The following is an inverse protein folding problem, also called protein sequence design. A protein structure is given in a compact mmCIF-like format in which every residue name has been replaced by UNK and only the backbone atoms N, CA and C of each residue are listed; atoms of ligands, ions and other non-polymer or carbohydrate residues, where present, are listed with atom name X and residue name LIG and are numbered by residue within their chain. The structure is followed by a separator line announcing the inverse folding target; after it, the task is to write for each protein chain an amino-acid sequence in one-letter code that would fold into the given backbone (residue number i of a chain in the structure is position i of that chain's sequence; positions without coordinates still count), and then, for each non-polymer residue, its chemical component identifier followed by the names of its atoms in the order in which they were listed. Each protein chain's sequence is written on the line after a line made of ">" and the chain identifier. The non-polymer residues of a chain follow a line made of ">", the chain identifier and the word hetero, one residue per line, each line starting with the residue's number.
data_IF_139212492915
#
_entry.id   IF_139212492915
#
_cell.length_a   1.000
_cell.length_b   1.000
_cell.length_c   1.000
_cell.angle_alpha   90.00
_cell.angle_beta   90.00
_cell.angle_gamma   90.00
#
_symmetry.space_group_name_H-M   'P 1'
#
loop_
_entity.id
_entity.type
_entity.pdbx_description
1 polymer ?
#
# COMPACT_ATOMS: atom_id res chain seq x y z
N UNK A 1 15.48 2.32 7.61
CA UNK A 1 14.30 2.67 8.41
C UNK A 1 13.25 1.88 7.81
N UNK A 2 12.53 0.74 7.99
CA UNK A 2 11.46 0.60 7.17
C UNK A 2 10.35 1.64 7.18
N UNK A 3 10.02 2.16 8.31
CA UNK A 3 8.79 3.21 8.78
C UNK A 3 9.46 4.21 8.58
N UNK A 4 8.74 5.19 8.25
CA UNK A 4 8.95 6.83 8.70
C UNK A 4 7.25 7.46 8.37
N UNK A 5 7.83 8.85 9.08
CA UNK A 5 6.45 9.89 9.11
C UNK A 5 6.91 10.90 7.48
N UNK A 6 7.85 11.05 6.94
CA UNK A 6 8.84 11.51 6.16
C UNK A 6 8.48 11.06 4.77
N UNK A 7 8.38 11.25 3.86
CA UNK A 7 9.11 10.65 2.28
C UNK A 7 10.53 10.44 2.52
N UNK A 8 11.52 9.69 1.91
CA UNK A 8 12.63 10.34 1.65
C UNK A 8 13.43 10.94 0.51
N UNK A 9 14.43 12.09 0.75
CA UNK A 9 15.41 12.44 0.29
C UNK A 9 15.02 12.22 -1.36
N UNK A 10 14.38 13.12 -2.40
CA UNK A 10 13.96 12.92 -3.90
C UNK A 10 15.29 12.51 -3.91
N UNK A 11 15.52 11.54 -4.70
CA UNK A 11 16.94 10.75 -5.82
C UNK A 11 16.80 11.30 -6.92
N UNK A 12 16.15 11.21 -7.97
CA UNK A 12 16.24 11.49 -9.30
C UNK A 12 14.62 12.01 -9.72
N UNK A 13 13.98 10.80 -10.49
CA UNK A 13 12.38 11.04 -10.71
C UNK A 13 11.24 10.72 -9.76
N UNK A 14 10.26 11.50 -9.16
CA UNK A 14 9.30 11.06 -8.36
C UNK A 14 8.15 11.16 -8.78
N UNK A 15 7.60 10.07 -8.94
CA UNK A 15 6.27 9.96 -9.06
C UNK A 15 5.24 9.50 -8.05
N UNK A 16 3.90 9.91 -8.25
CA UNK A 16 2.65 9.61 -7.51
C UNK A 16 1.94 9.24 -7.95
N UNK A 17 2.00 7.55 -8.00
CA UNK A 17 0.33 6.62 -8.19
C UNK A 17 -0.82 6.96 -7.26
N UNK A 18 -1.91 7.17 -7.74
CA UNK A 18 -3.21 7.06 -6.56
C UNK A 18 -4.06 6.31 -7.82
N UNK A 19 -4.89 5.86 -7.02
CA UNK A 19 -5.95 5.21 -7.27
C UNK A 19 -7.06 6.82 -7.46
N UNK A 20 -8.16 6.53 -8.55
CA UNK A 20 -8.54 7.59 -8.90
C UNK A 20 -10.37 7.47 -8.44
N UNK A 21 -10.60 5.95 -8.13
CA UNK A 21 -12.02 5.25 -8.20
C UNK A 21 -12.60 5.81 -7.03
N UNK A 22 -12.17 5.91 -5.35
CA UNK A 22 -12.67 6.54 -4.17
C UNK A 22 -13.04 7.77 -4.43
N UNK A 23 -12.13 8.52 -4.97
CA UNK A 23 -12.49 10.15 -5.46
C UNK A 23 -13.36 10.63 -6.57
N UNK A 24 -13.53 11.90 -6.17
CA UNK A 24 -14.46 12.69 -6.83
C UNK A 24 -13.89 12.61 -8.49
N UNK A 25 -15.00 12.77 -9.48
CA UNK A 25 -14.38 12.32 -10.57
C UNK A 25 -13.48 13.48 -11.61
N UNK A 26 -12.31 12.98 -11.44
CA UNK A 26 -11.50 14.19 -11.90
C UNK A 26 -10.88 15.49 -11.17
N UNK A 27 -11.51 14.57 -9.68
CA UNK A 27 -10.71 15.31 -8.36
C UNK A 27 -9.08 15.74 -8.66
N UNK A 28 -8.52 14.21 -8.82
CA UNK A 28 -7.14 14.22 -8.92
C UNK A 28 -6.10 15.28 -9.63
N UNK A 29 -6.38 15.61 -10.91
CA UNK A 29 -5.96 15.76 -11.91
C UNK A 29 -6.52 17.13 -11.92
N UNK A 30 -8.06 18.05 -11.61
CA UNK A 30 -8.17 18.98 -11.04
C UNK A 30 -7.09 19.79 -10.16
N UNK A 31 -6.87 19.02 -8.89
CA UNK A 31 -5.78 20.00 -8.04
C UNK A 31 -4.51 19.75 -8.44
N UNK A 32 -4.66 18.58 -9.01
CA UNK A 32 -2.56 18.50 -9.59
C UNK A 32 -2.30 20.19 -10.78
N UNK A 33 -3.46 20.26 -11.55
CA UNK A 33 -3.94 21.08 -12.63
C UNK A 33 -3.54 22.44 -11.50
N UNK A 34 -3.87 22.72 -10.59
CA UNK A 34 -3.91 24.03 -10.08
C UNK A 34 -2.55 24.24 -8.92
N UNK A 35 -2.38 23.23 -9.30
CA UNK A 35 -0.82 23.84 -8.19
C UNK A 35 0.77 23.27 -9.08
N UNK A 36 0.49 22.50 -10.55
CA UNK A 36 1.65 22.55 -11.34
C UNK A 36 1.36 23.06 -12.82
N UNK A 37 2.47 23.78 -13.64
CA UNK A 37 2.24 24.47 -14.28
C UNK A 37 2.35 23.96 -15.56
N UNK A 38 3.25 22.87 -15.41
CA UNK A 38 3.15 21.75 -16.46
C UNK A 38 3.36 20.29 -16.42
N UNK A 39 2.08 19.74 -16.45
CA UNK A 39 1.70 18.75 -15.29
C UNK A 39 2.19 17.73 -16.41
N UNK A 40 2.70 16.84 -16.00
CA UNK A 40 2.57 15.16 -16.73
C UNK A 40 2.18 14.41 -15.94
N UNK A 41 1.72 13.98 -15.98
CA UNK A 41 1.04 12.33 -16.09
C UNK A 41 0.66 11.36 -17.19
N UNK A 42 0.48 9.77 -16.73
CA UNK A 42 -0.10 8.61 -17.38
C UNK A 42 -1.36 8.14 -17.02
N UNK A 43 -2.04 7.54 -17.10
CA UNK A 43 -3.26 6.47 -16.63
C UNK A 43 -2.66 5.28 -16.56
N UNK A 44 -2.76 4.68 -15.29
CA UNK A 44 -1.90 3.16 -15.81
C UNK A 44 -2.51 2.43 -16.75
N UNK A 45 -3.73 2.47 -17.16
CA UNK A 45 -4.77 1.53 -17.72
C UNK A 45 -4.33 2.03 -19.58
N UNK A 46 -3.75 2.93 -20.08
CA UNK A 46 -3.69 3.07 -20.97
C UNK A 46 -2.49 1.82 -21.69
N UNK A 47 -3.12 1.73 -22.90
CA UNK A 47 -2.49 0.47 -23.17
C UNK A 47 -2.47 -0.86 -22.62
N UNK A 48 -3.69 -1.04 -22.08
CA UNK A 48 -4.13 -2.17 -21.10
C UNK A 48 -5.88 -2.68 -21.33
N UNK A 49 -5.98 -3.84 -21.41
CA UNK A 49 -7.32 -4.51 -21.90
C UNK A 49 -8.22 -3.55 -20.66
N UNK A 50 -7.57 -2.71 -19.65
CA UNK A 50 -8.97 -1.81 -18.90
C UNK A 50 -8.97 -0.23 -19.64
N UNK A 51 -7.99 0.13 -20.60
CA UNK A 51 -8.44 0.98 -21.01
C UNK A 51 -9.67 2.12 -21.23
N UNK A 52 -10.80 0.99 -21.57
CA UNK A 52 -12.19 1.71 -21.67
C UNK A 52 -12.55 2.08 -20.09
N UNK A 53 -11.96 1.97 -19.09
CA UNK A 53 -11.75 2.15 -17.86
C UNK A 53 -11.04 3.17 -17.37
N UNK A 54 -10.16 3.68 -18.20
CA UNK A 54 -8.83 4.23 -17.71
C UNK A 54 -9.26 5.23 -16.73
N UNK A 55 -10.22 6.14 -17.12
CA UNK A 55 -9.90 7.24 -16.07
C UNK A 55 -10.64 6.95 -14.45
N UNK A 56 -11.39 6.05 -14.56
CA UNK A 56 -11.84 5.38 -12.80
C UNK A 56 -10.47 4.52 -12.37
N UNK A 57 -9.57 4.38 -12.89
CA UNK A 57 -8.23 3.96 -12.71
C UNK A 57 -7.19 4.56 -12.05
N UNK A 58 -5.88 4.25 -11.74
CA UNK A 58 -5.04 4.78 -11.57
C UNK A 58 -4.55 5.86 -11.98
N UNK A 59 -3.41 6.69 -11.58
CA UNK A 59 -2.93 7.86 -12.53
C UNK A 59 -1.34 8.01 -11.90
N UNK A 60 -0.43 7.80 -12.27
CA UNK A 60 0.60 8.10 -12.21
C UNK A 60 0.84 9.55 -12.88
N UNK A 61 1.16 10.61 -11.68
CA UNK A 61 1.75 11.74 -11.39
C UNK A 61 3.20 11.82 -11.27
N UNK A 62 3.43 13.04 -12.49
CA UNK A 62 4.77 13.52 -12.16
C UNK A 62 5.24 14.57 -10.92
N UNK A 63 5.63 14.32 -9.50
CA UNK A 63 6.05 15.45 -8.87
C UNK A 63 7.33 15.51 -8.87
N UNK A 64 8.22 15.38 -9.89
CA UNK A 64 9.49 15.51 -9.60
C UNK A 64 9.88 16.94 -9.48
N UNK A 65 9.87 17.77 -9.56
CA UNK A 65 9.77 19.08 -9.62
C UNK A 65 8.80 20.14 -7.98
N UNK A 66 7.39 18.90 -7.84
CA UNK A 66 6.47 19.97 -7.32
C UNK A 66 6.12 19.31 -6.54
N UNK A 67 6.78 19.02 -5.25
CA UNK A 67 6.28 18.08 -4.32
C UNK A 67 4.92 18.37 -3.52
N UNK A 68 4.54 19.60 -3.83
CA UNK A 68 3.49 20.40 -2.68
C UNK A 68 2.16 19.85 -3.20
N UNK A 69 1.93 19.61 -4.37
CA UNK A 69 0.52 18.57 -4.72
C UNK A 69 0.65 17.25 -4.08
N UNK A 70 1.39 16.72 -3.38
CA UNK A 70 1.32 15.48 -2.86
C UNK A 70 1.24 16.54 -1.12
N UNK A 71 1.73 16.99 -0.56
CA UNK A 71 1.97 17.82 0.73
C UNK A 71 0.54 18.09 1.08
N UNK A 72 -0.25 18.82 0.01
CA UNK A 72 -1.78 19.15 0.16
C UNK A 72 -2.64 18.51 0.15
N UNK A 73 -2.56 17.39 -0.82
CA UNK A 73 -3.60 16.49 -0.21
C UNK A 73 -3.32 15.06 -0.25
N UNK A 74 -2.08 14.50 0.03
CA UNK A 74 -1.90 13.55 0.40
C UNK A 74 -2.81 12.84 2.19
N UNK A 75 -3.01 14.15 3.26
CA UNK A 75 -4.07 13.65 4.07
C UNK A 75 -4.88 13.69 3.93
N UNK A 76 -5.61 14.35 3.17
CA UNK A 76 -7.03 14.48 2.87
C UNK A 76 -7.27 13.12 2.02
N UNK A 77 -6.38 12.66 1.16
CA UNK A 77 -6.86 11.41 0.06
C UNK A 77 -6.59 9.60 0.68
N UNK A 78 -5.44 10.01 1.89
CA UNK A 78 -5.49 8.80 2.80
C UNK A 78 -6.29 8.05 2.91
N UNK A 79 -7.79 8.60 3.41
CA UNK A 79 -8.50 7.64 4.41
C UNK A 79 -9.80 7.31 2.86
N UNK A 80 -9.06 7.73 1.81
CA UNK A 80 -10.45 6.97 0.87
C UNK A 80 -9.47 6.56 -0.28
N UNK A 81 -8.84 6.43 -1.28
CA UNK A 81 -7.29 6.65 -1.98
C UNK A 81 -6.38 6.15 -1.58
N UNK A 82 -5.89 4.93 -2.07
CA UNK A 82 -4.77 3.74 -2.19
C UNK A 82 -3.64 4.52 -3.09
N UNK A 83 -2.65 4.59 -2.42
CA UNK A 83 -1.39 5.37 -2.74
C UNK A 83 0.12 4.85 -3.03
N UNK A 84 1.12 5.15 -3.85
CA UNK A 84 2.28 5.14 -3.56
C UNK A 84 3.20 6.09 -4.58
N UNK A 85 4.08 6.78 -3.72
CA UNK A 85 5.39 7.11 -4.14
C UNK A 85 6.42 7.06 -4.34
N UNK A 86 6.96 6.91 -5.70
CA UNK A 86 7.83 6.06 -6.33
C UNK A 86 9.11 6.66 -6.98
N UNK A 87 10.16 6.93 -6.10
CA UNK A 87 11.25 7.40 -6.70
C UNK A 87 12.39 6.57 -7.19
N UNK A 88 12.53 6.93 -8.79
CA UNK A 88 12.91 5.97 -9.80
C UNK A 88 14.01 6.37 -10.76
N UNK A 89 14.81 5.84 -11.43
CA UNK A 89 15.44 6.30 -12.36
C UNK A 89 14.83 6.32 -13.74
N UNK A 90 14.05 5.75 -13.58
CA UNK A 90 12.96 5.32 -15.25
C UNK A 90 12.05 6.77 -15.82
N UNK A 91 11.92 6.97 -16.71
CA UNK A 91 11.02 8.11 -17.07
C UNK A 91 9.48 7.98 -16.72
N UNK A 92 8.54 8.44 -17.32
CA UNK A 92 7.37 8.52 -16.55
C UNK A 92 6.49 7.43 -17.25
N UNK A 93 6.95 7.07 -18.79
CA UNK A 93 6.54 6.38 -19.70
C UNK A 93 6.76 4.92 -19.62
N UNK A 94 8.69 4.95 -19.21
CA UNK A 94 9.17 3.31 -18.87
C UNK A 94 8.13 2.65 -17.64
N UNK A 95 7.86 3.52 -16.42
CA UNK A 95 7.15 3.19 -15.46
C UNK A 95 6.23 2.85 -15.73
N UNK A 96 5.33 3.72 -16.57
CA UNK A 96 4.36 3.36 -16.75
C UNK A 96 3.85 1.97 -17.35
N UNK A 97 4.38 1.80 -18.25
CA UNK A 97 4.34 0.74 -19.29
C UNK A 97 5.07 -0.80 -18.20
N UNK A 98 6.15 -0.31 -17.70
CA UNK A 98 6.26 -1.76 -16.40
C UNK A 98 5.28 -2.11 -15.78
N UNK A 99 4.97 -0.92 -14.86
CA UNK A 99 3.72 -1.12 -14.00
C UNK A 99 2.18 -1.36 -14.62
N UNK A 100 2.08 -1.38 -16.04
CA UNK A 100 0.84 -1.85 -16.57
C UNK A 100 0.87 -3.25 -17.09
N UNK A 101 2.51 -4.06 -17.18
CA UNK A 101 2.50 -4.89 -17.53
C UNK A 101 2.56 -5.86 -16.23
N UNK A 102 3.16 -4.97 -15.11
CA UNK A 102 2.24 -5.97 -13.70
C UNK A 102 0.51 -6.20 -12.98
N UNK A 103 -0.36 -5.82 -14.02
CA UNK A 103 -1.62 -5.25 -13.55
C UNK A 103 -2.61 -6.77 -13.25
N UNK A 104 -1.64 -7.93 -14.63
CA UNK A 104 -2.47 -9.22 -13.90
C UNK A 104 -1.83 -9.88 -13.49
N UNK A 105 -1.77 -10.94 -12.87
CA UNK A 105 -1.09 -12.14 -11.95
C UNK A 105 -1.95 -13.37 -12.47
N UNK A 106 -1.55 -14.78 -12.83
CA UNK A 106 -2.30 -16.18 -12.80
C UNK A 106 -2.99 -16.25 -11.28
N UNK A 107 -3.74 -16.48 -11.39
CA UNK A 107 -4.79 -16.71 -9.87
C UNK A 107 -4.74 -18.35 -10.24
N UNK A 108 -4.33 -19.01 -9.31
CA UNK A 108 -5.15 -20.57 -8.76
C UNK A 108 -6.41 -20.79 -8.89
N UNK A 109 -6.72 -21.52 -10.20
CA UNK A 109 -8.11 -21.81 -10.65
C UNK A 109 -8.85 -21.44 -11.95
N UNK A 110 -7.46 -20.88 -12.88
CA UNK A 110 -7.55 -20.51 -14.38
C UNK A 110 -8.09 -19.24 -14.84
N UNK A 111 -7.86 -18.15 -13.82
CA UNK A 111 -8.23 -16.81 -14.38
C UNK A 111 -7.13 -15.97 -14.18
N UNK A 112 -6.92 -14.72 -14.78
CA UNK A 112 -6.36 -14.14 -14.62
C UNK A 112 -7.03 -12.40 -13.58
N UNK A 113 -5.86 -12.63 -12.66
CA UNK A 113 -6.53 -11.22 -11.51
C UNK A 113 -6.01 -10.14 -11.48
N UNK A 114 -6.61 -8.99 -11.52
CA UNK A 114 -6.06 -8.00 -11.30
C UNK A 114 -5.20 -7.75 -9.78
N UNK A 115 -4.11 -7.57 -10.21
CA UNK A 115 -3.12 -7.26 -8.92
C UNK A 115 -3.23 -5.95 -8.49
N UNK A 116 -3.91 -5.52 -7.22
CA UNK A 116 -3.71 -3.82 -7.15
C UNK A 116 -2.53 -2.95 -6.28
N UNK A 117 -1.26 -3.41 -7.07
CA UNK A 117 -0.21 -3.87 -6.37
C UNK A 117 0.00 -1.85 -5.84
N UNK A 118 -1.05 -0.77 -5.93
CA UNK A 118 -0.97 0.67 -4.96
C UNK A 118 -1.96 0.10 -3.62
N UNK A 119 -2.42 -0.71 -3.50
CA UNK A 119 -3.40 -0.62 -1.98
C UNK A 119 -1.86 -1.15 -0.84
N UNK A 120 -2.44 -0.39 0.20
CA UNK A 120 -1.30 -0.49 1.24
C UNK A 120 -0.93 -1.77 1.88
N UNK A 121 -2.30 -2.67 1.86
CA UNK A 121 -2.13 -4.27 2.41
C UNK A 121 -1.37 -4.99 1.55
N UNK A 122 -1.25 -4.89 0.30
CA UNK A 122 -1.15 -5.72 -1.00
C UNK A 122 0.74 -5.13 -0.63
N UNK A 123 0.63 -3.60 -0.73
CA UNK A 123 2.32 -3.22 -0.57
C UNK A 123 2.72 -4.13 0.81
N UNK A 124 2.05 -3.69 1.39
CA UNK A 124 2.79 -4.26 3.00
C UNK A 124 3.00 -6.03 2.94
N UNK A 125 2.15 -6.77 2.27
CA UNK A 125 2.42 -8.00 1.90
C UNK A 125 3.85 -8.01 0.81
N UNK A 126 3.24 -7.79 -0.08
CA UNK A 126 4.24 -7.94 -1.67
C UNK A 126 5.82 -7.60 -1.02
N UNK A 127 6.16 -6.46 -0.39
CA UNK A 127 7.49 -5.27 -0.47
C UNK A 127 7.77 -5.80 1.30
N UNK A 128 6.62 -5.60 2.09
CA UNK A 128 7.31 -5.05 3.25
C UNK A 128 7.36 -6.51 4.37
N UNK A 129 6.84 -7.41 4.30
CA UNK A 129 6.81 -8.75 4.47
C UNK A 129 8.01 -9.47 3.63
N UNK A 130 8.13 -9.18 2.56
CA UNK A 130 8.71 -9.67 1.60
C UNK A 130 8.59 -11.10 0.88
N UNK A 131 7.05 -10.94 0.68
CA UNK A 131 6.56 -12.38 0.28
C UNK A 131 6.89 -12.56 -1.60
N UNK A 132 7.47 -11.41 -2.15
CA UNK A 132 7.37 -11.37 -3.28
C UNK A 132 8.99 -11.91 -3.44
N UNK A 133 9.11 -12.50 -4.40
CA UNK A 133 10.97 -12.89 -4.21
C UNK A 133 11.80 -12.06 -5.15
N UNK A 134 13.14 -11.86 -5.19
CA UNK A 134 13.75 -10.79 -5.48
C UNK A 134 13.54 -10.61 -6.75
N UNK A 135 13.26 -11.80 -8.15
CA UNK A 135 13.22 -11.81 -8.92
C UNK A 135 11.79 -10.32 -9.49
N UNK A 136 11.00 -11.45 -8.86
CA UNK A 136 9.32 -10.56 -9.08
C UNK A 136 9.35 -9.35 -8.45
N UNK A 137 10.31 -8.93 -7.33
CA UNK A 137 10.43 -7.27 -7.19
C UNK A 137 11.22 -6.64 -7.99
N UNK A 138 12.28 -7.09 -8.65
CA UNK A 138 12.53 -6.48 -9.34
C UNK A 138 12.00 -6.49 -10.85
N UNK A 139 11.08 -7.00 -11.23
CA UNK A 139 10.07 -6.76 -12.55
C UNK A 139 8.88 -5.86 -11.69
N UNK A 140 8.47 -6.00 -10.93
CA UNK A 140 7.53 -5.28 -10.58
C UNK A 140 8.28 -3.13 -10.35
N UNK A 141 9.14 -3.47 -9.18
CA UNK A 141 9.75 -1.91 -8.97
C UNK A 141 10.88 -1.52 -9.68
N UNK A 142 11.68 -2.51 -10.69
CA UNK A 142 13.06 -2.14 -10.76
C UNK A 142 13.80 -2.13 -10.12
N UNK A 143 14.69 -1.86 -10.51
CA UNK A 143 16.41 -1.78 -10.39
C UNK A 143 16.42 0.11 -9.62
N UNK A 144 17.39 0.55 -8.51
CA UNK A 144 17.47 1.89 -7.88
C UNK A 144 15.89 2.60 -7.27
N UNK A 145 15.12 1.98 -6.79
CA UNK A 145 13.97 2.37 -6.72
C UNK A 145 13.70 2.16 -5.65
N UNK A 146 12.86 3.72 -4.76
CA UNK A 146 12.24 3.30 -3.81
C UNK A 146 10.98 3.70 -4.20
N UNK A 147 9.90 2.86 -3.08
CA UNK A 147 8.27 2.82 -3.24
C UNK A 147 8.20 3.03 -1.47
N UNK A 148 7.86 3.96 -1.63
CA UNK A 148 6.73 5.03 0.12
C UNK A 148 5.25 5.13 0.06
N UNK A 149 4.86 3.98 0.76
CA UNK A 149 3.06 3.98 0.78
C UNK A 149 2.52 4.50 1.76
N UNK A 150 1.43 5.15 2.21
CA UNK A 150 0.84 5.20 3.51
C UNK A 150 0.16 3.70 4.09
N UNK A 151 0.91 3.92 5.04
CA UNK A 151 0.50 2.56 6.28
C UNK A 151 -0.80 2.42 6.82
N UNK A 152 -0.35 4.15 7.75
CA UNK A 152 -1.61 4.44 8.42
C UNK A 152 -1.42 6.03 8.68
N UNK A 153 -2.58 6.25 9.68
CA UNK A 153 -2.72 8.08 10.43
C UNK A 153 -2.20 7.36 11.46
N UNK A 154 -1.45 8.48 12.39
CA UNK A 154 -1.03 8.22 13.21
C UNK A 154 -1.03 9.73 14.14
N UNK A 155 -2.30 9.99 14.46
CA UNK A 155 -2.80 11.16 15.05
C UNK A 155 -2.51 12.25 13.42
N UNK A 156 -1.95 13.60 13.80
CA UNK A 156 -1.95 13.68 12.17
C UNK A 156 -1.08 13.65 11.06
N UNK A 157 -0.06 12.79 11.41
CA UNK A 157 0.82 11.94 10.65
C UNK A 157 1.08 10.85 9.93
N UNK A 158 1.24 11.31 8.58
CA UNK A 158 0.81 9.70 7.80
C UNK A 158 2.30 8.72 8.55
N UNK A 159 1.99 7.83 8.76
CA UNK A 159 3.13 6.58 8.60
C UNK A 159 3.28 5.79 7.17
N UNK A 160 4.49 6.41 6.36
CA UNK A 160 4.81 5.79 5.78
C UNK A 160 5.38 4.23 5.85
N UNK A 161 5.33 3.47 5.14
CA UNK A 161 6.29 2.07 4.81
C UNK A 161 7.15 2.54 3.51
N UNK A 162 8.22 1.43 3.35
CA UNK A 162 9.45 1.89 2.39
C UNK A 162 9.96 0.76 2.13
N UNK A 163 10.08 0.31 0.91
CA UNK A 163 11.19 -0.60 0.56
C UNK A 163 11.63 0.32 -0.66
N UNK A 164 13.45 -0.53 -0.80
CA UNK A 164 14.29 -0.15 -1.33
C UNK A 164 14.60 -1.16 -2.09
N UNK A 165 14.33 -1.06 -3.66
CA UNK A 165 14.61 -1.70 -4.73
C UNK A 165 16.32 -1.60 -5.03
N UNK A 166 17.39 -2.32 -4.59
CA UNK A 166 19.18 -2.27 -5.02
C UNK A 166 19.36 -2.77 -6.59
N UNK A 167 19.71 -2.39 -7.29
CA UNK A 167 20.27 -3.18 -8.75
C UNK A 167 20.93 -4.72 -8.22
N UNK A 168 20.29 -5.10 -9.39
CA UNK A 168 20.50 -6.69 -9.77
C UNK A 168 21.29 -6.66 -11.04
N UNK A 169 22.51 -7.67 -11.05
CA UNK A 169 23.32 -8.07 -12.16
C UNK A 169 22.40 -8.36 -13.56
N UNK A 170 21.01 -9.18 -12.95
CA UNK A 170 20.45 -9.71 -14.28
C UNK A 170 18.84 -9.33 -14.13
N UNK A 171 18.05 -8.58 -15.37
CA UNK A 171 17.04 -7.62 -15.21
C UNK A 171 16.26 -9.63 -15.80
N UNK A 172 15.00 -9.39 -14.45
CA UNK A 172 14.12 -10.59 -15.69
C UNK A 172 13.49 -10.30 -16.75
N UNK A 173 13.98 -11.34 -17.96
CA UNK A 173 13.55 -11.26 -19.41
C UNK A 173 12.38 -11.47 -19.14
N UNK A 174 11.54 -10.49 -19.58
CA UNK A 174 9.63 -10.71 -19.93
C UNK A 174 9.05 -11.12 -19.17
N UNK A 175 9.10 -12.03 -18.14
CA UNK A 175 8.23 -12.83 -17.28
C UNK A 175 7.57 -12.64 -16.76
N UNK A 176 5.99 -12.31 -16.95
CA UNK A 176 5.39 -12.02 -16.04
C UNK A 176 4.97 -12.14 -15.04
N UNK A 177 4.76 -11.38 -13.57
CA UNK A 177 4.92 -11.45 -12.38
C UNK A 177 4.17 -12.62 -12.00
N UNK A 178 4.43 -13.27 -10.59
CA UNK A 178 4.11 -14.66 -10.40
C UNK A 178 3.92 -14.15 -8.25
N UNK A 179 2.68 -14.85 -8.49
CA UNK A 179 2.94 -15.03 -6.83
C UNK A 179 2.55 -16.07 -6.42
N UNK A 180 3.09 -16.53 -5.56
CA UNK A 180 3.33 -18.16 -4.84
C UNK A 180 1.46 -18.61 -3.97
N UNK A 181 1.14 -19.46 -4.25
CA UNK A 181 -0.03 -19.96 -3.99
C UNK A 181 -0.66 -19.04 -2.39
N UNK A 182 0.40 -19.58 -1.31
CA UNK A 182 0.46 -18.94 -0.26
C UNK A 182 0.03 -17.59 0.09
N UNK A 183 0.91 -16.44 -0.79
CA UNK A 183 1.00 -14.79 -0.94
C UNK A 183 -0.45 -15.26 -1.80
N UNK A 184 -1.04 -15.68 -2.74
CA UNK A 184 -2.35 -15.37 -3.66
C UNK A 184 -3.44 -15.54 -2.57
N UNK A 185 -3.46 -16.53 -1.16
CA UNK A 185 -4.19 -17.07 0.44
C UNK A 185 -4.74 -15.74 0.92
N UNK A 186 -3.26 -15.22 1.26
CA UNK A 186 -3.07 -13.99 2.48
C UNK A 186 -3.91 -12.60 1.21
N UNK A 187 -3.58 -12.60 0.38
CA UNK A 187 -3.90 -11.78 -0.68
C UNK A 187 -5.63 -11.37 -0.38
N UNK A 188 -6.02 -12.70 -0.65
CA UNK A 188 -7.57 -13.12 -0.88
C UNK A 188 -8.44 -12.48 0.61
N UNK A 189 -7.32 -13.10 1.65
CA UNK A 189 -7.90 -12.29 3.72
C UNK A 189 -8.03 -11.44 3.59
N UNK A 190 -7.35 -10.32 2.99
CA UNK A 190 -7.05 -8.92 3.43
C UNK A 190 -7.84 -8.13 2.36
N UNK A 191 -8.86 -9.18 2.01
CA UNK A 191 -10.27 -8.36 1.49
C UNK A 191 -10.93 -7.07 2.62
N UNK A 192 -11.10 -5.84 2.47
CA UNK A 192 -11.53 -4.72 3.70
C UNK A 192 -10.88 -4.35 4.66
N UNK A 193 -9.46 -5.16 4.80
CA UNK A 193 -8.19 -5.28 5.84
C UNK A 193 -7.84 -3.51 6.28
N UNK A 194 -8.31 -2.83 5.32
CA UNK A 194 -8.02 -1.46 5.05
C UNK A 194 -8.85 -0.50 6.49
N UNK A 195 -10.33 -1.64 6.66
CA UNK A 195 -10.62 -1.06 7.94
C UNK A 195 -10.37 -0.85 8.97
N UNK A 196 -9.24 -1.66 10.15
CA UNK A 196 -8.57 -1.72 10.56
C UNK A 196 -7.16 -0.74 10.77
N UNK A 197 -6.69 -0.10 9.38
CA UNK A 197 -6.00 1.11 9.50
C UNK A 197 -6.13 2.16 10.85
N UNK A 198 -7.43 2.73 10.58
CA UNK A 198 -7.18 3.75 11.67
C UNK A 198 -6.74 3.24 12.92
N UNK A 199 -7.00 1.85 13.58
CA UNK A 199 -6.88 0.89 14.38
C UNK A 199 -5.18 0.80 14.96
N UNK A 200 -4.35 0.54 13.59
CA UNK A 200 -3.08 0.30 13.30
C UNK A 200 -2.32 2.05 13.84
N UNK A 201 -3.16 2.69 13.09
CA UNK A 201 -2.42 3.94 13.51
C UNK A 201 -2.71 4.23 14.63
N UNK A 202 -3.67 4.63 15.78
CA UNK A 202 -3.86 4.38 17.19
C UNK A 202 -3.12 3.59 17.54
N UNK A 203 -3.08 2.10 17.67
CA UNK A 203 -1.83 1.68 18.03
C UNK A 203 -0.50 2.10 18.10
N UNK A 204 0.10 2.20 16.56
CA UNK A 204 1.29 3.39 16.83
C UNK A 204 1.63 4.26 17.60
N UNK A 205 0.70 4.85 17.58
CA UNK A 205 0.87 6.53 18.49
C UNK A 205 0.88 6.19 19.59
N UNK A 206 -0.02 5.22 20.54
CA UNK A 206 -0.16 4.69 21.85
C UNK A 206 0.84 3.78 22.49
N UNK A 207 1.66 3.11 21.95
CA UNK A 207 2.24 2.42 22.82
C UNK A 207 4.16 2.93 21.66
N UNK A 208 3.95 3.89 20.81
CA UNK A 208 5.29 4.63 20.46
C UNK A 208 6.45 3.81 19.43
N UNK A 209 4.91 3.17 18.69
CA UNK A 209 6.07 1.87 17.76
C UNK A 209 6.91 2.31 16.63
N UNK A 210 6.81 3.56 16.38
CA UNK A 210 7.60 3.87 15.84
C UNK A 210 9.41 4.40 16.31
N UNK A 211 9.34 4.29 17.57
CA UNK A 211 10.74 4.47 18.29
C UNK A 211 11.58 3.12 18.70
N UNK A 212 10.34 2.07 18.48
CA UNK A 212 10.62 0.49 18.59
C UNK A 212 11.36 -0.03 17.59
N UNK A 213 11.98 -1.15 17.38
CA UNK A 213 12.39 -1.97 16.34
C UNK A 213 11.28 -1.88 15.56
N UNK A 214 11.41 -2.47 14.04
CA UNK A 214 10.31 -2.48 13.29
C UNK A 214 9.61 -3.06 13.12
N UNK A 215 9.94 -4.23 13.95
CA UNK A 215 9.32 -6.00 14.01
C UNK A 215 8.16 -5.36 14.74
N UNK A 216 8.22 -4.25 15.76
CA UNK A 216 6.97 -4.10 16.14
C UNK A 216 5.60 -3.90 15.72
N UNK A 217 5.77 -3.12 14.22
CA UNK A 217 4.90 -2.41 13.49
C UNK A 217 4.34 -3.56 12.54
N UNK A 218 5.18 -4.60 12.58
CA UNK A 218 4.74 -6.16 11.82
C UNK A 218 4.30 -7.11 12.51
N UNK A 219 4.71 -7.27 13.84
CA UNK A 219 3.89 -7.96 14.81
C UNK A 219 2.47 -7.52 15.04
N UNK A 220 2.17 -6.50 15.01
CA UNK A 220 0.64 -5.79 15.34
C UNK A 220 -0.02 -5.87 13.94
N UNK A 221 0.60 -5.40 12.42
CA UNK A 221 -0.07 -6.19 11.60
C UNK A 221 -0.46 -7.55 11.12
N UNK A 222 0.59 -8.77 11.97
CA UNK A 222 -0.21 -9.91 11.86
C UNK A 222 -1.11 -10.10 12.63
N UNK A 223 -1.06 -9.66 13.89
CA UNK A 223 -2.11 -9.93 14.92
C UNK A 223 -3.20 -9.44 14.63
N UNK A 224 -3.39 -8.07 14.06
CA UNK A 224 -4.21 -7.56 13.36
C UNK A 224 -5.30 -8.69 11.92
N UNK A 225 -3.88 -9.20 11.17
CA UNK A 225 -4.29 -9.69 9.96
C UNK A 225 -4.87 -11.38 10.52
N UNK A 226 -4.74 -11.97 11.36
CA UNK A 226 -5.15 -13.10 12.34
C UNK A 226 -6.45 -12.75 13.07
N UNK A 227 -6.78 -11.88 13.77
CA UNK A 227 -7.94 -11.08 14.35
C UNK A 227 -8.90 -10.79 13.04
N UNK A 228 -8.59 -9.98 12.23
CA UNK A 228 -9.69 -10.15 10.93
C UNK A 228 -10.15 -11.45 10.41
N UNK A 229 -9.34 -12.21 9.97
CA UNK A 229 -9.31 -13.85 9.93
C UNK A 229 -10.54 -14.29 10.50
N UNK A 230 -10.36 -14.27 11.41
CA UNK A 230 -10.78 -15.13 12.76
C UNK A 230 -11.92 -14.25 13.16
N UNK A 231 -12.55 -13.53 13.01
CA UNK A 231 -13.83 -12.97 12.78
C UNK A 231 -14.53 -13.14 11.99
N UNK A 232 -14.13 -13.62 10.73
CA UNK A 232 -14.69 -14.05 10.01
C UNK A 232 -15.51 -15.27 9.89
N UNK A 233 -14.61 -16.10 10.48
CA UNK A 233 -15.03 -17.67 10.91
C UNK A 233 -15.77 -17.68 12.44
N UNK A 234 -15.94 -16.88 13.02
CA UNK A 234 -17.33 -16.37 14.24
C UNK A 234 -18.57 -15.43 13.58
N UNK A 235 -18.39 -15.17 11.91
CA UNK A 235 -19.97 -14.38 11.41
C UNK A 235 -19.90 -12.82 12.38
N UNK A 236 -18.77 -12.51 12.70
CA UNK A 236 -19.14 -11.18 13.17
C UNK A 236 -18.70 -10.27 12.03
N UNK A 237 -20.05 -9.53 12.44
CA UNK A 237 -20.63 -7.96 11.54
C UNK A 237 -18.77 -7.33 11.31
N UNK A 238 -18.55 -6.81 10.03
CA UNK A 238 -17.35 -5.62 10.12
C UNK A 238 -17.25 -5.06 10.56
N UNK A 239 -18.18 -4.26 11.34
CA UNK A 239 -18.00 -3.36 12.12
C UNK A 239 -18.36 -3.86 13.99
N UNK A 240 -18.54 -4.84 13.93
CA UNK A 240 -18.31 -5.06 15.81
C UNK A 240 -16.70 -5.52 15.32
N UNK A 241 -16.38 -6.44 14.63
CA UNK A 241 -14.94 -6.77 14.60
C UNK A 241 -14.14 -5.43 14.95
N UNK A 242 -14.31 -4.06 14.10
CA UNK A 242 -13.67 -3.22 13.99
C UNK A 242 -13.52 -2.85 15.92
N UNK A 243 -15.35 -2.37 16.07
CA UNK A 243 -15.53 -1.99 17.24
C UNK A 243 -14.90 -2.74 18.74
N UNK A 244 -14.52 -4.37 18.87
CA UNK A 244 -14.06 -5.05 19.23
C UNK A 244 -12.72 -4.95 19.34
N UNK A 245 -11.89 -4.82 18.25
CA UNK A 245 -10.38 -4.42 18.53
C UNK A 245 -10.08 -3.47 18.77
N UNK A 246 -11.11 -2.46 18.72
CA UNK A 246 -11.02 -0.66 19.09
C UNK A 246 -10.94 -1.17 20.76
N UNK A 247 -12.52 -1.34 21.27
CA UNK A 247 -12.78 -1.93 22.71
C UNK A 247 -11.17 -2.61 23.16
N UNK A 248 -10.68 -3.43 22.73
CA UNK A 248 -9.30 -4.38 22.97
C UNK A 248 -8.31 -2.99 23.78
N UNK A 249 -7.81 -2.33 22.54
CA UNK A 249 -6.86 -1.16 22.13
C UNK A 249 -7.16 -0.42 23.52
N UNK A 250 -8.22 0.03 23.54
CA UNK A 250 -8.75 0.79 24.98
C UNK A 250 -8.35 0.27 26.31
N UNK A 251 -8.58 -0.99 26.69
CA UNK A 251 -8.31 -1.95 27.77
C UNK A 251 -6.82 -2.31 28.05
N UNK A 252 -6.16 -2.18 26.56
CA UNK A 252 -5.09 -2.80 27.01
C UNK A 252 -3.61 -1.73 27.58
N UNK A 253 -2.91 -2.10 28.80
CA UNK A 253 -2.35 -0.81 29.23
C UNK A 253 -0.54 -0.98 28.73
N UNK A 254 -0.35 -2.23 28.12
CA UNK A 254 0.47 -2.70 27.49
C UNK A 254 0.44 -3.22 25.95
N UNK A 255 1.53 -3.08 24.96
CA UNK A 255 1.58 -3.16 23.87
C UNK A 255 1.15 -4.99 23.32
N UNK A 256 1.97 -5.55 24.27
CA UNK A 256 1.79 -7.14 24.20
C UNK A 256 0.33 -7.62 24.52
N UNK A 257 0.04 -6.90 25.54
CA UNK A 257 -1.56 -7.34 25.89
C UNK A 257 -2.53 -6.92 25.07
N UNK A 258 -1.92 -5.94 24.45
CA UNK A 258 -3.02 -5.64 23.21
C UNK A 258 -2.27 -6.92 22.09
N UNK A 259 -1.94 -7.55 21.62
CA UNK A 259 -1.60 -8.97 20.89
C UNK A 259 -1.80 -9.80 21.35
N UNK A 260 -1.94 -10.39 22.06
CA UNK A 260 -2.46 -11.42 22.99
C UNK A 260 -3.91 -10.98 23.32
N UNK A 261 -4.52 -10.12 23.45
CA UNK A 261 -6.15 -9.33 23.45
C UNK A 261 -6.52 -9.84 22.22
N UNK A 262 -5.76 -9.95 20.74
CA UNK A 262 -6.28 -10.17 19.74
C UNK A 262 -6.43 -11.28 19.20
N UNK A 263 -6.09 -12.41 19.59
CA UNK A 263 -6.02 -13.47 19.65
C UNK A 263 -7.48 -14.33 19.90
N UNK A 264 -7.41 -15.30 19.14
CA UNK A 264 -9.33 -16.38 18.95
C UNK A 264 -9.08 -17.33 20.20
N UNK A 265 -8.52 -17.03 21.02
CA UNK A 265 -8.45 -17.32 22.70
C UNK A 265 -8.89 -16.43 23.44
N UNK A 266 -8.76 -15.13 23.28
CA UNK A 266 -9.37 -13.86 24.16
C UNK A 266 -10.82 -13.83 23.14
N UNK A 267 -11.21 -13.91 22.30
CA UNK A 267 -12.33 -13.56 21.42
C UNK A 267 -13.46 -14.55 22.03
N UNK A 268 -13.46 -15.57 23.07
CA UNK A 268 -14.61 -16.70 23.15
C UNK A 268 -14.30 -16.55 24.58
#
# INVERSE_FOLDING_TARGET
>A
MRYAVNLPEQRERRYWLIDTASLPEGEVLRRFYSVVDQPMFRWLYDGTAYHGVRESGPVLLDITHNAKVWQQCSADWMPYAASVVIDTPASLDDLQQRLAACLTIDTSGSGMGLLRFHEPAVLHLLLGEEQLDQTDRLVLMGEDTCWSWPLCLSQENIVHERYFSAGGNNWPDGKPLRLAPETQQRLQGLRQFSRLMPLLGDAVHRFDLLQKEDDCITSLWWALEHYWHDTWQLNLSRKQAVENAQGKLIASDAFEHFIESLSLDAMT
#
